data_IF_437826585715
#
_entry.id   IF_437826585715
#
_cell.length_a   1.000
_cell.length_b   1.000
_cell.length_c   1.000
_cell.angle_alpha   90.00
_cell.angle_beta   90.00
_cell.angle_gamma   90.00
#
_symmetry.space_group_name_H-M   'P 1'
#
loop_
_entity.id
_entity.type
_entity.pdbx_description
1 polymer ?
#
# COMPACT_ATOMS: atom_id res chain seq x y z
N UNK A 1 -46.79 26.72 9.31
CA UNK A 1 -46.60 25.70 9.44
C UNK A 1 -46.06 24.64 8.82
N UNK A 2 -45.92 24.51 7.45
CA UNK A 2 -45.41 23.52 6.44
C UNK A 2 -44.68 23.86 6.49
N UNK A 3 -43.61 25.26 6.36
CA UNK A 3 -41.81 25.38 6.23
C UNK A 3 -41.25 24.72 7.37
N UNK A 4 -41.56 24.84 8.58
CA UNK A 4 -41.07 24.18 10.19
C UNK A 4 -41.08 22.95 9.75
N UNK A 5 -42.29 21.51 9.36
CA UNK A 5 -42.29 20.64 9.24
C UNK A 5 -41.46 20.01 8.01
N UNK A 6 -41.24 20.84 6.76
CA UNK A 6 -40.21 20.40 5.75
C UNK A 6 -38.86 20.66 6.58
N UNK A 7 -38.40 21.49 6.95
CA UNK A 7 -37.60 21.68 7.61
C UNK A 7 -36.52 20.48 8.39
N UNK A 8 -37.83 20.27 9.43
CA UNK A 8 -37.67 19.01 10.41
C UNK A 8 -37.17 17.91 9.94
N UNK A 9 -38.10 17.51 8.90
CA UNK A 9 -37.86 16.28 8.23
C UNK A 9 -36.82 16.39 6.82
N UNK A 10 -36.04 17.39 6.47
CA UNK A 10 -34.72 17.79 5.97
C UNK A 10 -33.57 17.71 6.23
N UNK A 11 -33.67 18.06 7.64
CA UNK A 11 -33.02 17.90 8.99
C UNK A 11 -32.30 16.50 9.32
N UNK A 12 -33.56 15.85 9.62
CA UNK A 12 -33.94 14.29 9.72
C UNK A 12 -32.90 13.65 8.93
N UNK A 13 -33.44 13.37 7.98
CA UNK A 13 -33.38 12.94 5.96
C UNK A 13 -31.39 13.54 6.32
N UNK A 14 -30.92 14.09 6.42
CA UNK A 14 -29.57 15.05 6.62
C UNK A 14 -28.59 13.88 7.56
N UNK A 15 -29.25 13.80 9.11
CA UNK A 15 -28.54 13.16 10.38
C UNK A 15 -28.62 11.71 10.28
N UNK A 16 -29.62 11.42 9.81
CA UNK A 16 -29.76 9.82 9.08
C UNK A 16 -28.57 9.41 8.07
N UNK A 17 -28.19 10.18 7.04
CA UNK A 17 -27.37 10.12 5.63
C UNK A 17 -25.72 10.32 6.48
N UNK A 18 -25.50 10.74 7.53
CA UNK A 18 -23.90 11.06 7.55
C UNK A 18 -23.48 10.12 8.36
N UNK A 19 -24.20 8.68 8.49
CA UNK A 19 -23.89 7.26 9.49
C UNK A 19 -23.42 6.45 8.59
N UNK A 20 -23.61 6.65 6.40
CA UNK A 20 -22.97 5.87 6.11
C UNK A 20 -21.73 6.45 5.34
N UNK A 21 -21.41 7.61 6.12
CA UNK A 21 -19.96 7.82 5.94
C UNK A 21 -18.78 6.98 6.41
N UNK A 22 -18.25 5.97 5.62
CA UNK A 22 -16.76 5.50 6.59
C UNK A 22 -15.86 6.60 6.11
N UNK A 23 -15.17 6.73 7.24
CA UNK A 23 -13.75 7.36 6.93
C UNK A 23 -13.20 6.31 5.61
N UNK A 24 -12.21 7.40 4.91
CA UNK A 24 -11.26 6.58 4.04
C UNK A 24 -9.69 6.18 4.67
N UNK A 25 -8.88 5.47 5.06
CA UNK A 25 -7.68 5.97 4.91
C UNK A 25 -6.43 4.91 3.84
N UNK A 26 -5.29 5.17 4.32
CA UNK A 26 -4.15 4.71 3.67
C UNK A 26 -3.21 3.58 4.30
N UNK A 27 -3.47 2.25 3.62
CA UNK A 27 -2.60 1.39 4.98
C UNK A 27 -1.52 0.86 3.80
N UNK A 28 -0.51 0.57 4.46
CA UNK A 28 1.12 0.47 4.21
C UNK A 28 1.30 -0.97 4.47
N UNK A 29 2.28 -1.78 4.01
CA UNK A 29 3.63 -2.54 4.09
C UNK A 29 4.77 -1.86 4.22
N UNK A 30 5.65 -1.95 5.06
CA UNK A 30 6.16 -1.05 5.12
C UNK A 30 7.68 -2.29 5.57
N UNK A 31 8.85 -1.93 5.21
CA UNK A 31 10.20 -2.87 5.12
C UNK A 31 10.88 -1.35 6.39
N UNK A 32 10.99 -1.64 7.10
CA UNK A 32 12.08 -1.15 8.16
C UNK A 32 13.16 -1.58 8.69
N UNK A 33 14.37 -0.38 8.13
CA UNK A 33 15.67 -1.02 8.27
C UNK A 33 16.05 0.11 9.33
N UNK A 34 16.77 -0.60 10.62
CA UNK A 34 17.09 0.22 11.50
C UNK A 34 18.46 0.40 11.73
N UNK A 35 19.34 1.24 11.43
CA UNK A 35 20.35 1.16 11.24
C UNK A 35 21.44 1.23 12.69
N UNK A 36 20.74 1.31 13.63
CA UNK A 36 21.36 1.07 14.62
C UNK A 36 21.34 -0.03 15.18
N UNK A 37 20.67 -1.00 15.08
CA UNK A 37 20.20 -2.37 15.06
C UNK A 37 20.59 -3.29 13.80
N UNK A 38 21.08 -2.86 12.79
CA UNK A 38 21.06 -3.28 11.56
C UNK A 38 20.03 -4.35 11.05
N UNK A 39 19.33 -4.50 11.73
CA UNK A 39 17.67 -5.12 11.63
C UNK A 39 16.83 -4.71 10.36
N UNK A 40 16.35 -5.43 9.78
CA UNK A 40 15.30 -5.15 8.58
C UNK A 40 14.13 -5.91 9.19
N UNK A 41 12.46 -5.44 9.37
CA UNK A 41 11.52 -5.81 9.48
C UNK A 41 10.10 -5.25 8.44
N UNK A 42 9.52 -6.32 8.34
CA UNK A 42 8.12 -5.69 8.01
C UNK A 42 7.00 -5.45 8.97
N UNK A 43 5.97 -4.48 8.64
CA UNK A 43 4.71 -4.58 9.36
C UNK A 43 3.58 -3.66 8.01
N UNK A 44 2.61 -4.00 8.73
CA UNK A 44 1.17 -3.16 8.55
C UNK A 44 0.44 -1.86 9.14
N UNK A 45 0.69 -0.93 8.66
CA UNK A 45 0.33 0.69 9.56
C UNK A 45 -0.15 1.31 8.48
N UNK A 46 -1.19 1.94 9.52
CA UNK A 46 -1.32 3.51 8.82
C UNK A 46 -1.32 5.14 8.88
N UNK A 47 0.19 4.44 9.56
CA UNK A 47 0.93 5.64 9.47
C UNK A 47 2.00 5.77 7.51
N UNK A 48 1.91 6.68 7.20
CA UNK A 48 2.84 6.98 6.19
C UNK A 48 4.10 6.61 6.18
N UNK A 49 4.77 6.71 5.59
CA UNK A 49 6.57 6.24 5.48
C UNK A 49 7.12 7.67 6.39
N UNK A 50 6.81 8.51 5.94
CA UNK A 50 6.78 10.16 6.40
C UNK A 50 6.46 9.96 7.97
N UNK A 51 5.33 9.43 8.33
CA UNK A 51 5.00 9.73 9.89
C UNK A 51 5.55 8.65 11.04
N UNK A 52 5.76 7.33 10.15
CA UNK A 52 6.52 6.66 10.64
C UNK A 52 8.14 6.78 10.98
N UNK A 53 8.73 7.49 10.29
CA UNK A 53 9.89 8.10 10.63
C UNK A 53 9.88 9.01 11.75
N UNK A 54 8.99 10.05 11.39
CA UNK A 54 8.67 11.02 12.29
C UNK A 54 8.60 10.84 13.73
N UNK A 55 7.40 9.58 14.07
CA UNK A 55 7.35 8.66 15.47
C UNK A 55 8.25 8.03 15.71
N UNK A 56 9.05 7.13 15.01
CA UNK A 56 9.51 5.98 15.65
C UNK A 56 11.29 6.52 15.85
N UNK A 57 11.87 7.58 15.50
CA UNK A 57 13.06 7.72 15.17
C UNK A 57 13.90 8.95 14.64
N UNK A 58 13.38 9.35 13.72
CA UNK A 58 13.40 9.99 12.68
C UNK A 58 14.60 9.32 11.24
N UNK A 59 14.96 10.44 10.08
CA UNK A 59 15.12 9.57 9.47
C UNK A 59 17.14 8.88 9.43
N UNK A 60 17.81 9.45 10.28
CA UNK A 60 18.71 9.36 10.73
C UNK A 60 18.96 7.93 11.38
N UNK A 61 18.08 7.53 12.04
CA UNK A 61 17.99 6.14 12.52
C UNK A 61 17.33 5.31 11.46
N UNK A 62 16.26 5.62 10.88
CA UNK A 62 14.96 4.55 9.87
C UNK A 62 15.38 4.59 8.65
N UNK A 63 15.27 3.75 7.80
CA UNK A 63 15.27 3.70 6.84
C UNK A 63 13.87 2.76 6.43
N UNK A 64 12.72 3.35 5.67
CA UNK A 64 11.66 2.78 5.16
C UNK A 64 11.33 2.41 3.57
N UNK A 65 10.99 1.64 3.75
CA UNK A 65 10.37 1.28 1.79
C UNK A 65 9.36 0.61 2.35
N UNK A 66 8.38 1.56 1.20
CA UNK A 66 7.02 1.02 0.92
C UNK A 66 6.85 0.11 0.18
N UNK A 67 6.23 -1.82 0.84
CA UNK A 67 6.74 -2.99 -0.28
C UNK A 67 5.11 -3.22 -0.72
N UNK A 68 3.63 -2.34 0.02
CA UNK A 68 2.91 -2.50 -0.52
C UNK A 68 1.87 -1.00 -0.09
N UNK A 69 0.81 -0.85 -0.83
CA UNK A 69 -0.20 0.29 -0.02
C UNK A 69 -1.41 0.30 -0.75
N UNK A 70 -2.52 -0.08 0.02
CA UNK A 70 -4.06 0.02 0.04
C UNK A 70 -4.54 1.13 0.34
N UNK A 71 -6.20 1.51 0.11
CA UNK A 71 -7.38 2.19 0.82
C UNK A 71 -7.95 1.17 1.58
N UNK A 72 -8.44 1.28 3.16
CA UNK A 72 -9.27 0.86 3.86
C UNK A 72 -9.93 2.00 4.35
N UNK A 73 -11.38 1.47 4.47
CA UNK A 73 -12.33 2.09 5.11
C UNK A 73 -12.76 1.58 6.55
N UNK A 74 -13.02 3.30 7.27
CA UNK A 74 -13.43 3.14 8.73
C UNK A 74 -12.06 3.85 9.38
N UNK A 75 -11.91 3.44 10.54
CA UNK A 75 -10.99 4.33 11.33
C UNK A 75 -9.76 3.43 11.61
N UNK A 76 -8.61 3.76 12.07
CA UNK A 76 -7.73 2.83 13.21
C UNK A 76 -7.59 3.66 14.48
N UNK A 77 -8.55 4.01 15.08
CA UNK A 77 -8.74 4.68 16.40
C UNK A 77 -9.53 3.63 17.29
N UNK A 78 -8.70 3.98 18.87
CA UNK A 78 -8.86 2.92 19.62
C UNK A 78 -7.91 1.84 19.56
N UNK A 79 -6.70 1.60 18.50
CA UNK A 79 -5.76 0.84 18.16
C UNK A 79 -6.12 -0.51 17.51
N UNK A 80 -7.17 -0.58 17.07
CA UNK A 80 -8.03 -0.82 15.71
C UNK A 80 -6.99 -1.65 14.95
N UNK A 81 -7.22 -2.83 14.70
CA UNK A 81 -5.88 -3.04 13.24
C UNK A 81 -6.06 -2.55 12.31
N UNK A 82 -5.46 -2.31 11.50
CA UNK A 82 -5.15 -1.96 9.66
C UNK A 82 -5.74 -3.54 8.80
N UNK A 83 -6.99 -2.33 8.37
CA UNK A 83 -7.44 -3.52 7.26
C UNK A 83 -6.64 -4.47 6.64
N UNK A 84 -6.67 -5.99 6.45
CA UNK A 84 -5.72 -6.81 5.32
C UNK A 84 -5.49 -6.43 4.02
N UNK A 85 -3.99 -6.71 3.91
CA UNK A 85 -3.61 -6.06 2.20
C UNK A 85 -4.34 -7.23 1.50
N UNK A 86 -5.36 -6.54 -0.19
CA UNK A 86 -6.06 -7.04 -0.60
C UNK A 86 -5.36 -8.36 -1.32
N UNK A 87 -5.51 -9.08 -1.65
CA UNK A 87 -4.76 -10.08 -2.15
C UNK A 87 -4.29 -10.08 -3.32
N UNK A 88 -4.03 -10.91 -4.43
CA UNK A 88 -3.54 -10.89 -6.08
C UNK A 88 -4.98 -11.62 -6.47
N UNK A 89 -5.00 -10.75 -7.65
CA UNK A 89 -6.37 -11.79 -8.33
C UNK A 89 -5.79 -12.73 -9.56
N UNK A 90 -5.74 -13.91 -9.49
CA UNK A 90 -5.13 -14.88 -10.69
C UNK A 90 -3.96 -14.41 -11.09
N UNK A 91 -2.65 -14.43 -9.63
CA UNK A 91 -1.54 -13.92 -9.96
C UNK A 91 -0.91 -14.99 -10.93
N UNK A 92 0.04 -13.87 -11.88
CA UNK A 92 0.59 -14.40 -13.29
C UNK A 92 1.95 -15.12 -12.76
N UNK A 93 2.45 -14.38 -11.61
CA UNK A 93 3.84 -14.35 -10.99
C UNK A 93 3.71 -15.17 -9.36
N UNK A 94 4.49 -15.78 -9.08
CA UNK A 94 4.90 -16.26 -7.71
C UNK A 94 6.01 -15.47 -7.17
N UNK A 95 5.27 -15.58 -5.46
CA UNK A 95 6.89 -15.41 -4.62
C UNK A 95 8.28 -16.07 -4.72
N UNK A 96 9.15 -15.23 -5.40
CA UNK A 96 10.32 -16.11 -5.28
C UNK A 96 10.54 -16.41 -6.90
N UNK A 97 9.76 -15.90 -7.97
CA UNK A 97 9.56 -15.77 -9.44
C UNK A 97 11.04 -14.81 -9.88
N UNK A 98 11.61 -14.80 -10.99
CA UNK A 98 12.75 -13.89 -11.41
C UNK A 98 11.36 -13.49 -12.40
N UNK A 99 11.93 -12.69 -12.84
CA UNK A 99 10.69 -11.03 -13.61
C UNK A 99 11.87 -10.23 -13.98
N UNK A 100 11.74 -9.91 -15.63
CA UNK A 100 12.78 -9.05 -16.39
C UNK A 100 11.26 -7.82 -15.90
N UNK A 101 11.78 -6.68 -16.13
CA UNK A 101 11.14 -5.47 -16.22
C UNK A 101 11.02 -4.93 -17.77
N UNK A 102 9.69 -5.01 -18.18
CA UNK A 102 9.32 -4.47 -19.59
C UNK A 102 8.84 -2.72 -19.58
N UNK A 103 9.68 -2.15 -19.37
CA UNK A 103 9.27 -0.51 -19.46
C UNK A 103 9.89 0.01 -20.53
N UNK A 104 9.91 0.11 -21.49
CA UNK A 104 10.36 1.16 -22.33
C UNK A 104 10.41 2.40 -22.12
N UNK A 105 11.98 2.44 -22.18
CA UNK A 105 12.40 4.42 -21.99
C UNK A 105 12.36 4.28 -20.06
N UNK A 106 12.34 3.34 -19.53
CA UNK A 106 12.38 3.85 -17.72
C UNK A 106 13.51 3.48 -17.58
N UNK A 107 14.12 3.84 -16.56
CA UNK A 107 15.54 3.70 -15.55
C UNK A 107 15.77 1.74 -15.58
N UNK A 108 14.61 1.15 -15.48
CA UNK A 108 14.87 -0.04 -14.85
C UNK A 108 14.27 -1.02 -15.92
N UNK A 109 14.37 -0.56 -17.27
CA UNK A 109 14.15 -1.58 -18.29
C UNK A 109 15.23 -2.50 -18.40
N UNK A 110 14.64 -4.19 -19.12
CA UNK A 110 15.37 -5.13 -18.97
C UNK A 110 15.52 -5.39 -17.64
N UNK A 111 15.84 -4.95 -16.60
CA UNK A 111 16.52 -5.10 -15.40
C UNK A 111 15.89 -6.64 -14.99
N UNK A 112 16.38 -7.18 -13.99
CA UNK A 112 15.90 -8.77 -13.62
C UNK A 112 15.72 -8.65 -11.77
N UNK A 113 14.89 -8.84 -11.34
CA UNK A 113 14.44 -9.06 -10.35
C UNK A 113 13.63 -10.21 -9.78
N UNK A 114 13.28 -9.97 -8.53
CA UNK A 114 12.51 -11.08 -7.65
C UNK A 114 11.70 -11.02 -7.25
N UNK A 115 10.00 -11.74 -7.41
CA UNK A 115 9.05 -11.48 -6.91
C UNK A 115 8.98 -11.45 -5.06
N UNK A 116 8.67 -10.56 -4.34
CA UNK A 116 8.89 -10.30 -2.96
C UNK A 116 7.31 -10.82 -2.48
N UNK A 117 6.46 -9.77 -3.44
CA UNK A 117 4.66 -9.50 -2.51
C UNK A 117 4.18 -9.47 -3.89
N UNK A 118 2.72 -9.41 -4.02
CA UNK A 118 1.44 -9.48 -4.84
C UNK A 118 0.32 -9.15 -4.10
N UNK A 119 -0.21 -7.96 -4.78
CA UNK A 119 -1.27 -7.23 -4.02
C UNK A 119 -2.46 -6.48 -5.53
N UNK A 120 -3.90 -7.05 -5.20
CA UNK A 120 -4.60 -6.10 -6.02
C UNK A 120 -4.89 -4.64 -5.76
N UNK A 121 -5.00 -3.80 -7.23
CA UNK A 121 -4.99 -2.88 -6.63
C UNK A 121 -6.89 -1.71 -6.98
N UNK A 122 -7.98 -2.24 -6.57
CA UNK A 122 -8.95 -1.84 -7.13
C UNK A 122 -9.06 -0.80 -7.98
N UNK A 123 -8.84 0.39 -7.75
CA UNK A 123 -8.56 1.26 -8.33
C UNK A 123 -7.89 1.33 -10.31
N UNK A 124 -6.70 0.53 -10.22
CA UNK A 124 -5.79 0.53 -10.97
C UNK A 124 -6.14 -1.12 -11.97
N UNK A 125 -7.19 -1.66 -11.03
CA UNK A 125 -7.75 -3.44 -11.54
C UNK A 125 -6.63 -3.95 -11.88
N UNK A 126 -5.69 -4.26 -11.40
CA UNK A 126 -4.63 -4.63 -12.01
C UNK A 126 -3.66 -5.54 -10.61
N UNK A 127 -3.34 -6.64 -10.81
CA UNK A 127 -2.31 -6.61 -9.78
C UNK A 127 -1.12 -6.27 -9.75
N UNK A 128 -0.34 -5.74 -8.42
CA UNK A 128 1.14 -5.11 -8.08
C UNK A 128 1.81 -6.17 -7.75
N UNK A 129 2.98 -6.03 -8.01
CA UNK A 129 4.20 -6.81 -7.60
C UNK A 129 5.32 -6.24 -7.08
N UNK A 130 5.36 -6.64 -5.68
CA UNK A 130 6.74 -5.97 -5.23
C UNK A 130 8.26 -6.56 -6.04
N UNK A 131 9.41 -6.15 -6.27
CA UNK A 131 9.91 -6.98 -7.14
C UNK A 131 11.28 -6.10 -6.54
N UNK A 132 12.18 -6.94 -5.79
CA UNK A 132 13.79 -7.14 -5.30
C UNK A 132 14.75 -7.25 -6.45
N UNK A 133 15.71 -6.08 -6.48
CA UNK A 133 16.98 -6.08 -7.01
C UNK A 133 18.14 -6.40 -6.37
N UNK A 134 18.37 -7.75 -6.30
CA UNK A 134 19.71 -8.07 -5.09
C UNK A 134 20.83 -7.64 -6.30
N UNK A 135 21.11 -7.76 -7.19
CA UNK A 135 22.40 -6.81 -8.30
C UNK A 135 22.43 -5.39 -8.56
N UNK A 136 21.01 -4.93 -7.86
CA UNK A 136 21.28 -3.24 -8.00
C UNK A 136 21.42 -2.62 -6.55
N UNK A 137 22.10 -2.83 -5.49
CA UNK A 137 22.25 -2.71 -3.92
C UNK A 137 21.13 -2.96 -3.22
N UNK A 138 19.98 -3.92 -3.78
CA UNK A 138 19.02 -4.61 -3.30
C UNK A 138 17.84 -3.46 -2.95
N UNK A 139 17.50 -2.71 -4.57
CA UNK A 139 16.73 -2.36 -4.47
C UNK A 139 15.18 -2.68 -4.45
N UNK A 140 14.42 -2.08 -4.16
CA UNK A 140 12.77 -2.68 -4.46
C UNK A 140 11.95 -1.40 -4.51
N UNK A 141 11.37 -2.02 -5.95
CA UNK A 141 9.70 -1.23 -6.57
C UNK A 141 8.97 -2.33 -6.85
N UNK A 142 7.97 -1.39 -7.19
CA UNK A 142 6.82 -1.81 -7.52
C UNK A 142 6.17 -1.85 -8.74
N UNK A 143 5.67 -2.54 -10.03
CA UNK A 143 5.42 -2.71 -10.80
C UNK A 143 3.97 -3.13 -11.71
N UNK A 144 3.25 -2.89 -12.03
CA UNK A 144 2.34 -3.36 -12.97
C UNK A 144 2.38 -4.71 -13.38
N UNK A 145 1.22 -5.70 -13.14
CA UNK A 145 1.42 -7.07 -14.11
C UNK A 145 2.01 -7.64 -15.66
N UNK A 146 1.29 -6.07 -16.17
CA UNK A 146 1.20 -5.33 -17.57
C UNK A 146 2.70 -5.39 -17.78
N UNK A 147 3.46 -4.95 -17.25
CA UNK A 147 4.81 -4.70 -17.34
C UNK A 147 6.03 -5.63 -17.10
N UNK A 148 5.86 -6.91 -16.97
CA UNK A 148 6.22 -7.61 -16.28
C UNK A 148 6.68 -8.75 -17.16
N UNK A 149 7.78 -9.53 -17.27
CA UNK A 149 7.84 -10.95 -17.94
C UNK A 149 8.49 -11.86 -17.15
N UNK A 150 8.21 -13.31 -17.19
CA UNK A 150 8.90 -14.45 -16.28
C UNK A 150 10.21 -14.16 -16.87
N UNK A 151 11.12 -13.92 -16.71
CA UNK A 151 12.60 -14.31 -16.63
C UNK A 151 12.82 -16.02 -16.58
N UNK A 152 14.13 -16.41 -17.45
CA UNK A 152 14.74 -17.92 -17.45
C UNK A 152 15.24 -17.85 -15.91
#
# INVERSE_FOLDING_TARGET
MITRAFGIVVLGVLLLSATLAQAEYRAYELEVFDRVSNISQKLITAFSPSDYIAAYGGPERLGVTIRASWICYGDTASYKPVCPMPKAINPQFQEGDRIQIMLPKHLTDQWVGVVENSFFRPGLRSNVYGIRFPERGNLYSRYYEAHLQKAP
#
